data_IF_715912312193
#
_entry.id   IF_715912312193
#
_cell.length_a   1.000
_cell.length_b   1.000
_cell.length_c   1.000
_cell.angle_alpha   90.00
_cell.angle_beta   90.00
_cell.angle_gamma   90.00
#
_symmetry.space_group_name_H-M   'P 1'
#
loop_
_entity.id
_entity.type
_entity.pdbx_description
1 polymer ?
#
# COMPACT_ATOMS: atom_id res chain seq x y z
N UNK A 1 -13.11 -4.22 3.09
CA UNK A 1 -12.70 -5.10 1.64
C UNK A 1 -13.94 -4.92 0.65
N UNK A 2 -15.35 -4.32 0.52
CA UNK A 2 -16.22 -3.88 -0.41
C UNK A 2 -16.07 -2.52 -0.89
N UNK A 3 -15.12 -1.67 -0.52
CA UNK A 3 -14.64 -0.89 -0.96
C UNK A 3 -13.30 -1.15 -2.54
N UNK A 4 -12.36 -2.33 -1.93
CA UNK A 4 -11.87 -2.75 -2.95
C UNK A 4 -12.31 -3.05 -3.85
N UNK A 5 -13.41 -4.06 -3.79
CA UNK A 5 -14.05 -4.74 -4.44
C UNK A 5 -14.83 -4.29 -5.93
N UNK A 6 -15.64 -3.03 -5.08
CA UNK A 6 -16.65 -2.12 -5.95
C UNK A 6 -15.40 -1.38 -6.82
N UNK A 7 -14.04 -1.07 -6.42
CA UNK A 7 -13.39 -0.46 -7.31
C UNK A 7 -12.84 -1.21 -8.13
N UNK A 8 -12.14 -2.75 -8.01
CA UNK A 8 -12.20 -3.66 -9.22
C UNK A 8 -13.37 -3.78 -10.09
N UNK A 9 -14.97 -3.71 -9.84
CA UNK A 9 -15.64 -3.71 -10.75
C UNK A 9 -15.72 -1.96 -11.53
N UNK A 10 -15.86 -1.16 -10.69
CA UNK A 10 -15.41 0.37 -10.67
C UNK A 10 -14.36 0.60 -12.33
N UNK A 11 -12.96 -0.37 -12.31
CA UNK A 11 -12.21 -0.14 -12.86
C UNK A 11 -12.51 -1.04 -14.22
N UNK A 12 -13.05 -2.09 -13.83
CA UNK A 12 -13.79 -3.13 -15.11
C UNK A 12 -14.56 -2.63 -15.96
N UNK A 13 -15.72 -1.77 -15.51
CA UNK A 13 -16.73 -1.09 -16.09
C UNK A 13 -16.48 -0.08 -16.48
N UNK A 14 -15.09 0.73 -16.18
CA UNK A 14 -14.60 2.14 -16.83
C UNK A 14 -13.79 1.67 -18.03
N UNK A 15 -12.67 0.65 -17.82
CA UNK A 15 -11.92 -0.13 -19.01
C UNK A 15 -12.81 -0.10 -20.30
N UNK A 16 -13.96 -0.96 -19.70
CA UNK A 16 -15.01 -1.80 -21.06
C UNK A 16 -15.61 -0.77 -21.69
N UNK A 17 -16.18 0.37 -20.89
CA UNK A 17 -17.14 0.99 -21.18
C UNK A 17 -16.43 2.88 -21.85
N UNK A 18 -15.76 2.84 -21.57
CA UNK A 18 -14.80 4.24 -23.12
C UNK A 18 -14.91 5.42 -22.75
N UNK A 19 -15.71 5.78 -21.56
CA UNK A 19 -15.95 7.09 -20.97
C UNK A 19 -14.92 7.56 -20.39
N UNK A 20 -13.66 7.01 -19.75
CA UNK A 20 -12.79 6.98 -19.02
C UNK A 20 -11.35 7.14 -19.33
N UNK A 21 -10.80 8.16 -20.38
CA UNK A 21 -9.59 7.91 -21.47
C UNK A 21 -8.27 7.81 -20.21
N UNK A 22 -8.14 7.56 -19.51
CA UNK A 22 -6.83 7.86 -18.50
C UNK A 22 -7.36 7.21 -16.58
N UNK A 23 -6.18 5.42 -17.17
CA UNK A 23 -6.24 4.67 -15.65
C UNK A 23 -5.63 5.66 -15.25
N UNK A 24 -4.73 6.66 -15.20
CA UNK A 24 -3.58 7.72 -14.04
C UNK A 24 -4.68 8.38 -13.28
N UNK A 25 -6.11 9.09 -13.56
CA UNK A 25 -7.06 9.60 -12.66
C UNK A 25 -7.12 8.51 -11.60
N UNK A 26 -7.58 7.38 -11.84
CA UNK A 26 -7.66 6.40 -10.57
C UNK A 26 -6.74 6.03 -9.65
N UNK A 27 -5.84 5.87 -10.37
CA UNK A 27 -4.58 5.60 -9.46
C UNK A 27 -3.95 6.70 -8.95
N UNK A 28 -4.03 8.11 -9.44
CA UNK A 28 -3.56 9.51 -8.63
C UNK A 28 -4.55 9.71 -7.01
N UNK A 29 -5.77 9.18 -7.41
CA UNK A 29 -6.73 9.30 -6.31
C UNK A 29 -6.98 7.82 -5.71
N UNK A 30 -6.38 6.96 -5.83
CA UNK A 30 -6.49 5.82 -5.42
C UNK A 30 -5.26 5.56 -4.54
N UNK A 31 -4.03 5.95 -4.42
CA UNK A 31 -3.27 6.17 -4.10
C UNK A 31 -2.82 6.75 -2.61
N UNK A 32 -3.36 8.45 -2.83
CA UNK A 32 -3.45 8.98 -1.54
C UNK A 32 -4.61 8.24 -0.68
N UNK A 33 -5.42 8.10 -1.36
CA UNK A 33 -6.79 7.27 -0.40
C UNK A 33 -5.86 6.32 0.73
N UNK A 34 -5.52 5.01 -0.56
CA UNK A 34 -5.19 3.68 0.70
C UNK A 34 -3.54 4.18 1.54
N UNK A 35 -2.93 5.35 1.30
CA UNK A 35 -1.98 5.97 1.93
C UNK A 35 -2.47 6.35 3.54
N UNK A 36 -3.75 7.07 3.01
CA UNK A 36 -4.71 7.74 4.11
C UNK A 36 -4.78 6.26 5.24
N UNK A 37 -5.82 5.51 4.50
CA UNK A 37 -6.37 4.09 4.88
C UNK A 37 -5.25 3.45 6.27
N UNK A 38 -3.81 3.61 5.76
CA UNK A 38 -2.91 2.86 6.42
C UNK A 38 -2.18 3.62 7.44
N UNK A 39 -2.11 5.03 6.95
CA UNK A 39 -1.44 5.79 7.85
C UNK A 39 -2.46 5.91 8.77
N UNK A 40 -3.82 5.95 8.91
CA UNK A 40 -4.72 6.13 10.11
C UNK A 40 -4.70 4.92 10.87
N UNK A 41 -4.56 3.68 10.30
CA UNK A 41 -4.42 2.23 11.36
C UNK A 41 -3.42 2.55 12.01
N UNK A 42 -2.00 2.37 11.54
CA UNK A 42 -0.94 2.99 12.24
C UNK A 42 -0.69 4.01 13.32
N UNK A 43 -1.71 5.11 13.15
CA UNK A 43 -1.66 6.55 13.89
C UNK A 43 -2.09 6.11 15.06
N UNK A 44 -3.53 4.95 15.00
CA UNK A 44 -4.56 4.99 16.07
C UNK A 44 -4.24 3.41 16.42
N UNK A 45 -3.06 2.88 16.84
CA UNK A 45 -2.31 2.50 17.70
C UNK A 45 -1.58 2.67 18.36
N UNK A 46 -2.14 2.16 19.94
CA UNK A 46 -1.63 2.90 20.75
C UNK A 46 0.10 2.53 21.38
N UNK A 47 0.29 1.32 20.74
CA UNK A 47 1.95 0.58 20.76
C UNK A 47 2.72 2.05 19.84
N UNK A 48 2.20 2.59 19.12
CA UNK A 48 2.66 3.84 18.09
C UNK A 48 2.76 5.09 18.87
N UNK A 49 2.15 5.17 19.77
CA UNK A 49 2.17 6.51 20.59
C UNK A 49 3.22 7.32 20.79
N UNK A 50 4.53 6.63 20.83
CA UNK A 50 5.89 7.39 20.53
C UNK A 50 6.04 8.03 18.99
N UNK A 51 5.12 6.94 17.92
CA UNK A 51 6.27 7.81 16.89
C UNK A 51 4.98 8.35 16.32
N UNK A 52 4.07 8.63 16.93
CA UNK A 52 2.60 9.26 16.14
C UNK A 52 3.20 10.70 15.71
N UNK A 53 3.87 11.21 16.61
CA UNK A 53 3.95 12.67 15.61
C UNK A 53 5.38 12.72 14.25
N UNK A 54 5.80 11.37 14.57
CA UNK A 54 6.53 11.11 12.61
C UNK A 54 5.63 10.86 11.96
N UNK A 55 4.82 9.36 12.12
CA UNK A 55 3.70 9.21 11.28
C UNK A 55 2.99 10.12 10.71
N UNK A 56 2.74 11.40 11.84
CA UNK A 56 2.09 12.67 10.96
C UNK A 56 2.77 13.23 9.82
N UNK A 57 4.01 13.78 10.35
CA UNK A 57 4.96 14.45 9.83
C UNK A 57 5.42 14.17 8.25
N UNK A 58 5.33 12.46 8.42
CA UNK A 58 5.35 11.86 7.31
C UNK A 58 4.63 11.82 6.20
N UNK A 59 3.39 11.75 6.85
CA UNK A 59 2.11 11.79 5.77
C UNK A 59 1.82 13.15 5.62
N UNK A 60 2.11 14.31 6.60
CA UNK A 60 2.00 15.86 5.91
C UNK A 60 2.97 16.05 4.83
N UNK A 61 3.99 15.91 4.61
CA UNK A 61 5.01 15.90 3.75
C UNK A 61 4.50 15.30 2.68
N UNK A 62 3.62 13.80 2.82
CA UNK A 62 3.29 12.92 1.01
C UNK A 62 2.63 14.27 0.80
N UNK A 63 1.18 14.44 1.74
CA UNK A 63 -0.25 15.34 0.96
C UNK A 63 0.79 16.44 0.39
N UNK A 64 1.43 17.16 1.22
CA UNK A 64 1.79 18.51 0.50
C UNK A 64 2.81 18.19 -0.66
N UNK A 65 3.24 17.28 -0.58
CA UNK A 65 4.08 16.84 -2.36
C UNK A 65 3.11 16.28 -3.82
N UNK A 66 2.20 15.97 -2.57
CA UNK A 66 0.76 15.00 -3.89
C UNK A 66 0.14 16.63 -4.49
N UNK A 67 -0.52 17.10 -3.58
CA UNK A 67 -1.40 18.14 -3.97
C UNK A 67 -0.28 19.28 -4.28
N UNK A 68 1.00 19.47 -4.13
CA UNK A 68 1.47 20.79 -4.70
C UNK A 68 1.72 19.92 -6.16
N UNK A 69 2.60 18.76 -6.88
CA UNK A 69 2.72 18.15 -8.09
C UNK A 69 1.54 17.66 -8.37
N UNK A 70 -0.24 17.93 -8.36
CA UNK A 70 -0.90 18.14 -8.89
C UNK A 70 -1.78 19.48 -9.52
N UNK A 71 -1.24 20.61 -8.45
CA UNK A 71 -1.43 22.02 -8.85
C UNK A 71 -0.60 22.53 -9.60
N UNK A 72 0.72 22.18 -9.62
CA UNK A 72 2.01 23.14 -10.35
C UNK A 72 2.21 22.09 -11.14
N UNK A 73 2.38 20.49 -11.24
CA UNK A 73 3.44 20.16 -11.59
C UNK A 73 2.95 19.63 -12.83
N UNK A 74 2.16 18.50 -12.39
CA UNK A 74 1.41 17.30 -13.44
C UNK A 74 -0.11 17.43 -13.09
N UNK A 75 -0.64 17.51 -14.29
CA UNK A 75 -2.90 17.14 -14.06
C UNK A 75 -2.35 15.65 -13.84
N UNK A 76 -3.53 16.05 -12.39
CA UNK A 76 -3.64 14.49 -11.86
C UNK A 76 -4.27 13.55 -12.85
N UNK A 77 -4.88 13.52 -14.21
CA UNK A 77 -5.04 12.89 -15.22
C UNK A 77 -3.56 11.86 -15.93
N UNK A 78 -2.41 12.12 -15.71
CA UNK A 78 -1.61 11.79 -16.15
C UNK A 78 -1.43 10.66 -15.39
N UNK A 79 -1.01 9.54 -15.42
CA UNK A 79 -0.04 8.88 -14.08
C UNK A 79 1.15 9.30 -13.48
N UNK A 80 1.30 9.36 -12.46
CA UNK A 80 2.58 9.62 -12.05
C UNK A 80 3.25 8.34 -11.35
N UNK A 81 4.53 7.73 -11.80
CA UNK A 81 4.97 6.81 -10.72
C UNK A 81 5.62 6.95 -9.71
N UNK A 82 6.21 8.44 -9.39
CA UNK A 82 6.43 8.89 -8.14
C UNK A 82 5.84 9.01 -6.84
N UNK A 83 4.39 9.35 -7.24
CA UNK A 83 3.67 9.57 -6.63
C UNK A 83 3.23 8.32 -5.69
N UNK A 84 3.17 7.09 -6.67
CA UNK A 84 2.81 6.00 -6.12
C UNK A 84 4.02 5.44 -5.41
N UNK A 85 5.35 5.28 -5.57
CA UNK A 85 6.68 5.29 -5.01
C UNK A 85 6.38 6.06 -3.30
N UNK A 86 6.34 6.82 -3.51
CA UNK A 86 6.01 8.03 -2.14
C UNK A 86 4.88 7.72 -1.82
N UNK A 87 3.30 7.22 -1.63
CA UNK A 87 2.92 6.39 -1.44
C UNK A 87 3.67 4.84 -0.44
N UNK A 88 3.67 3.92 -1.39
CA UNK A 88 4.54 2.63 -0.68
C UNK A 88 5.07 3.12 0.06
N UNK A 89 6.35 3.96 0.12
CA UNK A 89 7.46 4.26 1.35
C UNK A 89 6.82 4.70 2.48
N UNK A 90 5.91 5.83 2.45
CA UNK A 90 4.80 5.97 3.64
C UNK A 90 4.42 5.13 4.07
N UNK A 91 3.79 4.08 3.24
CA UNK A 91 3.03 2.99 4.18
C UNK A 91 4.23 2.12 4.69
N UNK A 92 5.30 1.93 4.06
CA UNK A 92 6.55 0.93 4.40
C UNK A 92 6.71 1.85 6.04
N UNK A 93 7.12 2.63 5.76
CA UNK A 93 8.02 3.73 7.16
C UNK A 93 6.90 3.29 8.55
N UNK A 94 5.60 3.69 7.80
CA UNK A 94 4.37 3.42 9.40
C UNK A 94 4.26 2.04 9.66
N UNK A 95 4.81 1.04 8.72
CA UNK A 95 4.97 -0.16 9.19
C UNK A 95 5.74 -0.55 9.96
N UNK A 96 6.92 -0.36 9.25
CA UNK A 96 8.60 -0.30 10.43
C UNK A 96 8.52 -0.02 11.84
N UNK A 97 8.05 1.23 11.92
CA UNK A 97 8.08 1.95 12.99
C UNK A 97 6.98 1.05 13.99
N UNK A 98 6.00 0.47 13.34
CA UNK A 98 5.08 -0.14 14.29
C UNK A 98 5.88 -1.97 15.09
N UNK A 99 6.09 -2.22 13.78
CA UNK A 99 7.25 -3.17 14.08
C UNK A 99 8.79 -3.10 15.26
N UNK A 100 9.21 -1.99 14.58
CA UNK A 100 10.09 -1.63 16.11
C UNK A 100 9.47 -1.30 17.38
N UNK A 101 8.58 -0.92 17.32
CA UNK A 101 7.59 -0.61 18.65
C UNK A 101 6.78 -2.50 19.46
N UNK A 102 6.45 -3.06 18.43
CA UNK A 102 6.16 -4.10 18.17
C UNK A 102 7.64 -4.89 19.06
N UNK A 103 8.68 -5.55 19.01
CA UNK A 103 9.34 -6.42 19.21
C UNK A 103 10.17 -5.26 20.30
N UNK A 104 9.77 -4.21 21.11
CA UNK A 104 10.11 -3.53 21.94
C UNK A 104 9.33 -4.14 23.36
N UNK A 105 8.50 -4.76 23.29
CA UNK A 105 7.45 -5.26 24.10
C UNK A 105 7.84 -6.63 25.08
N UNK A 106 8.15 -6.23 26.30
CA UNK A 106 8.48 -7.10 26.94
C UNK A 106 7.20 -7.69 27.53
N UNK A 107 6.42 -7.54 27.03
CA UNK A 107 5.22 -8.56 27.97
C UNK A 107 4.39 -9.43 26.57
N UNK A 108 4.14 -10.70 27.11
CA UNK A 108 3.72 -11.65 26.52
C UNK A 108 1.93 -12.08 25.82
N UNK A 109 1.53 -10.89 26.96
CA UNK A 109 0.24 -10.71 26.92
C UNK A 109 -0.37 -10.01 25.67
N UNK A 110 0.61 -8.87 25.98
CA UNK A 110 0.29 -7.40 25.04
C UNK A 110 0.56 -8.08 23.59
N UNK A 111 2.18 -9.00 22.94
CA UNK A 111 2.15 -9.34 22.14
C UNK A 111 1.29 -10.23 21.63
N UNK A 112 0.90 -10.88 21.77
CA UNK A 112 -0.96 -11.87 21.44
C UNK A 112 -1.68 -11.28 21.02
N UNK A 113 -1.81 -9.76 21.55
CA UNK A 113 -2.78 -9.03 21.06
C UNK A 113 -3.10 -8.46 19.57
N UNK A 114 -1.51 -7.99 19.34
CA UNK A 114 -1.34 -7.16 18.32
C UNK A 114 -0.81 -8.42 16.92
N UNK A 115 -0.96 -9.82 17.47
CA UNK A 115 -0.75 -10.38 16.52
C UNK A 115 -1.56 -10.16 14.88
N UNK A 116 -2.50 -9.66 15.11
CA UNK A 116 -3.90 -9.51 13.26
C UNK A 116 -2.94 -8.58 12.88
N UNK A 117 -2.59 -7.25 13.42
CA UNK A 117 -1.31 -6.20 13.37
C UNK A 117 -0.30 -6.84 12.95
N UNK A 118 0.10 -7.48 13.23
CA UNK A 118 1.53 -7.82 12.71
C UNK A 118 1.51 -8.61 11.58
N UNK A 119 0.39 -9.57 11.52
CA UNK A 119 0.31 -10.30 9.54
C UNK A 119 0.20 -8.91 8.57
N UNK A 120 -0.70 -8.15 9.08
CA UNK A 120 -1.42 -7.22 8.29
C UNK A 120 -0.04 -6.49 8.17
N UNK A 121 0.69 -6.18 8.83
CA UNK A 121 2.03 -5.01 8.96
C UNK A 121 3.28 -5.68 7.94
N UNK A 122 3.25 -7.21 8.12
CA UNK A 122 4.33 -7.72 7.25
C UNK A 122 3.62 -8.08 6.00
N UNK A 123 2.54 -7.98 5.68
CA UNK A 123 1.58 -7.97 4.38
C UNK A 123 1.85 -6.75 3.79
N UNK A 124 1.98 -5.62 4.63
CA UNK A 124 2.79 -4.47 3.87
C UNK A 124 3.74 -3.99 3.53
N UNK A 125 4.74 -4.50 4.44
CA UNK A 125 5.97 -3.78 4.59
C UNK A 125 6.78 -4.74 3.10
N UNK A 126 6.30 -6.15 2.83
CA UNK A 126 6.77 -7.20 2.20
C UNK A 126 5.94 -6.11 0.68
N UNK A 127 5.11 -6.28 0.67
CA UNK A 127 4.08 -6.04 -0.86
C UNK A 127 4.40 -4.76 -1.35
N UNK A 128 4.79 -3.88 -1.21
CA UNK A 128 4.56 -2.02 -1.12
C UNK A 128 6.60 -2.20 -1.50
N UNK A 129 7.41 -2.22 -1.10
CA UNK A 129 8.61 -2.31 -1.65
C UNK A 129 8.82 -3.30 -2.86
N UNK A 130 8.14 -4.86 -3.13
CA UNK A 130 9.03 -5.18 -4.09
C UNK A 130 8.15 -5.08 -5.35
N UNK A 131 6.94 -4.49 -5.15
CA UNK A 131 6.10 -4.03 -6.05
C UNK A 131 6.78 -2.75 -6.88
N UNK A 132 7.12 -1.63 -5.60
CA UNK A 132 8.14 -0.66 -6.31
C UNK A 132 9.18 -0.73 -7.00
N UNK A 133 9.84 -1.87 -6.29
CA UNK A 133 11.31 -2.47 -6.89
C UNK A 133 10.97 -3.05 -8.71
N UNK A 134 9.83 -3.48 -8.71
CA UNK A 134 9.60 -3.60 -10.24
C UNK A 134 8.80 -3.25 -11.02
N UNK A 135 8.19 -1.92 -10.37
CA UNK A 135 7.84 -0.97 -10.92
C UNK A 135 9.04 0.37 -11.63
N UNK A 136 9.70 0.38 -10.46
CA UNK A 136 11.35 0.92 -10.84
C UNK A 136 11.96 0.31 -11.63
N UNK A 137 11.84 -0.86 -11.81
CA UNK A 137 12.81 -1.52 -12.93
C UNK A 137 12.17 -2.17 -14.29
N UNK A 138 10.62 -1.36 -14.20
CA UNK A 138 9.95 -1.57 -15.48
C UNK A 138 10.59 -1.71 -16.64
N UNK A 139 11.42 -0.29 -17.15
CA UNK A 139 11.84 0.02 -18.35
C UNK A 139 12.74 -1.00 -18.76
N UNK A 140 13.54 -1.79 -17.47
CA UNK A 140 14.27 -2.90 -17.63
C UNK A 140 13.90 -3.94 -18.18
N UNK A 141 12.92 -4.28 -17.55
CA UNK A 141 11.83 -5.50 -17.41
C UNK A 141 10.96 -5.54 -19.03
N UNK A 142 10.99 -4.37 -19.47
CA UNK A 142 10.76 -4.63 -20.72
C UNK A 142 11.48 -4.96 -21.99
N UNK A 143 12.82 -3.88 -21.93
CA UNK A 143 13.37 -3.96 -22.65
C UNK A 143 14.42 -5.47 -22.99
N UNK A 144 14.42 -6.05 -21.93
CA UNK A 144 15.29 -7.23 -22.13
C UNK A 144 13.69 -8.74 -21.90
N UNK A 145 12.46 -8.23 -22.32
CA UNK A 145 11.37 -9.14 -22.05
C UNK A 145 11.40 -10.45 -21.12
N UNK A 146 11.64 -9.57 -20.07
CA UNK A 146 11.80 -10.88 -18.81
C UNK A 146 10.44 -11.46 -18.32
N UNK A 147 10.60 -12.14 -18.91
CA UNK A 147 8.90 -13.50 -18.72
C UNK A 147 9.26 -14.56 -18.00
N UNK A 148 8.24 -15.05 -17.16
CA UNK A 148 8.62 -16.77 -16.50
C UNK A 148 7.15 -16.81 -16.87
N UNK A 149 7.20 -18.48 -17.68
CA UNK A 149 5.66 -19.10 -18.80
C UNK A 149 4.99 -18.38 -19.65
N UNK A 150 6.28 -16.98 -19.79
CA UNK A 150 5.37 -16.43 -21.00
C UNK A 150 4.70 -15.34 -20.14
N UNK A 151 4.80 -14.72 -19.32
CA UNK A 151 3.75 -13.87 -18.11
C UNK A 151 5.11 -13.23 -17.92
N UNK A 152 4.84 -11.38 -18.51
CA UNK A 152 5.64 -10.45 -17.79
C UNK A 152 6.14 -10.10 -16.82
N UNK A 153 7.38 -10.18 -16.09
CA UNK A 153 7.68 -10.47 -14.42
C UNK A 153 7.12 -8.84 -13.99
N UNK A 154 6.80 -7.56 -14.90
CA UNK A 154 6.42 -6.75 -14.39
C UNK A 154 4.91 -6.63 -13.88
N UNK A 155 4.12 -7.54 -14.75
CA UNK A 155 2.39 -8.30 -14.32
C UNK A 155 2.43 -9.32 -13.14
N UNK A 156 3.30 -10.59 -13.01
CA UNK A 156 3.35 -11.61 -12.10
C UNK A 156 3.80 -11.02 -10.86
N UNK A 157 4.82 -10.32 -10.66
CA UNK A 157 5.38 -10.03 -9.67
C UNK A 157 4.27 -9.30 -8.37
N UNK A 158 3.52 -8.44 -9.19
CA UNK A 158 2.52 -7.37 -8.57
C UNK A 158 1.28 -8.37 -7.93
N UNK A 159 0.74 -9.43 -8.72
CA UNK A 159 -0.13 -10.22 -8.69
C UNK A 159 0.27 -11.41 -7.83
N UNK A 160 0.98 -12.02 -7.77
CA UNK A 160 1.83 -12.53 -6.82
C UNK A 160 2.20 -12.28 -5.22
N UNK A 161 2.55 -10.33 -5.50
CA UNK A 161 2.78 -10.08 -3.77
C UNK A 161 0.95 -9.85 -3.65
N UNK A 162 0.05 -9.52 -4.47
CA UNK A 162 -1.30 -9.08 -3.90
C UNK A 162 -2.06 -10.49 -3.40
N UNK A 163 -1.68 -11.52 -3.83
CA UNK A 163 -2.18 -13.08 -3.08
C UNK A 163 -1.54 -12.83 -1.89
N UNK A 164 -0.31 -12.56 -1.75
CA UNK A 164 0.71 -12.83 -0.53
C UNK A 164 0.05 -11.67 0.47
N UNK A 165 -0.37 -10.71 -0.04
CA UNK A 165 -0.83 -9.56 1.06
C UNK A 165 -2.41 -9.66 1.12
N UNK A 166 -2.88 -10.32 0.65
CA UNK A 166 -4.56 -10.39 1.17
C UNK A 166 -4.66 -11.80 2.03
N UNK A 167 -3.42 -12.61 1.48
CA UNK A 167 -3.68 -14.07 2.77
C UNK A 167 -3.19 -13.71 3.74
N UNK A 168 -2.45 -12.73 4.24
CA UNK A 168 -1.93 -12.30 5.44
C UNK A 168 -3.24 -11.44 6.24
N UNK A 169 -3.66 -9.98 5.48
CA UNK A 169 -5.07 -9.86 6.43
C UNK A 169 -6.31 -11.12 6.14
N UNK A 170 -6.60 -11.50 5.35
CA UNK A 170 -7.73 -12.55 5.73
C UNK A 170 -7.28 -13.00 6.79
N UNK A 171 -6.11 -13.60 7.41
CA UNK A 171 -5.66 -14.48 8.64
C UNK A 171 -5.83 -13.26 9.51
N UNK A 172 -5.06 -12.36 9.35
CA UNK A 172 -5.43 -11.40 10.82
C UNK A 172 -6.78 -11.21 10.68
N UNK A 173 -8.06 -11.10 9.74
CA UNK A 173 -9.37 -11.03 10.36
C UNK A 173 -9.95 -12.06 10.64
N UNK A 174 -9.21 -13.59 10.14
CA UNK A 174 -9.76 -14.80 11.35
C UNK A 174 -9.11 -14.56 12.58
N UNK A 175 -8.10 -14.26 12.93
CA UNK A 175 -7.49 -13.93 14.32
C UNK A 175 -8.41 -12.74 14.72
N UNK A 176 -8.38 -12.34 14.29
CA UNK A 176 -9.32 -10.88 15.07
C UNK A 176 -11.16 -11.48 15.64
N UNK A 177 -11.82 -12.76 14.69
CA UNK A 177 -12.78 -13.34 15.36
C UNK A 177 -12.87 -13.80 16.09
N UNK A 178 -11.87 -14.70 16.45
CA UNK A 178 -11.78 -15.80 17.62
C UNK A 178 -11.72 -15.24 19.03
N UNK A 179 -11.22 -14.26 18.64
CA UNK A 179 -10.77 -12.99 20.20
C UNK A 179 -12.24 -12.59 20.70
N UNK A 180 -13.02 -12.64 20.30
CA UNK A 180 -14.48 -11.94 20.73
C UNK A 180 -15.43 -13.43 20.84
#
# INVERSE_FOLDING_TARGET
MWLISIQEIGLFIATNYGSLKTTGLFYNIYRPISTTVFVILFYRISINAPVRKLIAWLYSVYLSVTLVTFIFIQSITIYNSYLSLASGFVITCCGIFFLFNYFNLDNPTEERRWLPVILVTVGVITFYPIVNITLAFYKFLLAYDASIFGIPLYQLIPRIMSIFMYSCFTYAFYLCKKKN
#
